data_IF_434640774582
#
_entry.id   IF_434640774582
#
_cell.length_a   1.000
_cell.length_b   1.000
_cell.length_c   1.000
_cell.angle_alpha   90.00
_cell.angle_beta   90.00
_cell.angle_gamma   90.00
#
_symmetry.space_group_name_H-M   'P 1'
#
loop_
_entity.id
_entity.type
_entity.pdbx_description
1 polymer ?
#
# COMPACT_ATOMS: atom_id res chain seq x y z
N UNK A 1 14.00 -30.45 3.26
CA UNK A 1 13.93 -29.15 3.14
C UNK A 1 12.56 -28.28 3.79
N UNK A 2 12.58 -28.10 4.84
CA UNK A 2 10.94 -27.29 5.65
C UNK A 2 10.81 -25.87 4.33
N UNK A 3 9.97 -26.29 3.76
CA UNK A 3 9.40 -25.10 3.11
C UNK A 3 8.34 -23.72 4.00
N UNK A 4 9.73 -23.06 4.96
CA UNK A 4 9.29 -22.01 5.21
C UNK A 4 7.79 -21.20 4.50
N UNK A 5 7.01 -21.07 5.42
CA UNK A 5 5.66 -20.35 4.56
C UNK A 5 5.81 -19.07 4.36
N UNK A 6 5.68 -18.83 3.59
CA UNK A 6 5.97 -17.26 2.57
C UNK A 6 4.93 -16.42 3.82
N UNK A 7 5.24 -15.33 3.93
CA UNK A 7 4.14 -14.15 4.41
C UNK A 7 4.20 -13.08 3.90
N UNK A 8 2.65 -12.57 3.52
CA UNK A 8 2.42 -11.20 3.13
C UNK A 8 3.46 -10.51 3.74
N UNK A 9 4.12 -9.45 3.12
CA UNK A 9 4.71 -8.32 3.46
C UNK A 9 4.18 -6.58 2.65
N UNK A 10 3.83 -5.61 3.54
CA UNK A 10 4.23 -4.05 3.07
C UNK A 10 5.39 -3.82 3.29
N UNK A 11 5.92 -3.16 2.07
CA UNK A 11 6.94 -2.52 2.01
C UNK A 11 7.55 -0.87 1.85
N UNK A 12 7.83 0.00 2.19
CA UNK A 12 8.20 1.31 2.07
C UNK A 12 9.09 1.12 1.41
N UNK A 13 9.15 2.14 0.10
CA UNK A 13 10.72 2.32 -0.42
C UNK A 13 10.92 3.50 -0.78
N UNK A 14 12.23 3.97 -1.16
CA UNK A 14 12.15 5.68 -1.59
C UNK A 14 12.18 5.29 -3.24
N UNK A 15 13.09 6.11 -3.76
CA UNK A 15 13.05 6.69 -4.92
C UNK A 15 13.86 5.06 -5.86
N UNK A 16 15.30 4.88 -5.04
CA UNK A 16 15.65 3.64 -5.23
C UNK A 16 15.87 2.60 -4.03
N UNK A 17 15.40 1.34 -4.18
CA UNK A 17 15.61 0.37 -3.25
C UNK A 17 16.79 0.13 -2.22
N UNK A 18 18.15 0.38 -2.62
CA UNK A 18 19.31 0.50 -1.73
C UNK A 18 19.53 1.70 -1.28
N UNK A 19 18.51 2.97 -1.07
CA UNK A 19 18.46 3.94 -0.13
C UNK A 19 18.68 3.34 1.59
N UNK A 20 18.40 4.53 2.54
CA UNK A 20 18.27 4.40 3.67
C UNK A 20 17.43 3.34 4.02
N UNK A 21 17.75 2.39 4.94
CA UNK A 21 16.81 1.38 5.80
C UNK A 21 15.15 1.28 5.46
N UNK A 22 15.03 0.50 4.18
CA UNK A 22 13.34 0.88 3.88
C UNK A 22 12.39 0.09 5.05
N UNK A 23 11.57 0.75 5.64
CA UNK A 23 10.61 0.51 6.45
C UNK A 23 9.39 -1.01 6.50
N UNK A 24 9.85 -1.99 6.58
CA UNK A 24 9.31 -3.24 6.40
C UNK A 24 8.33 -3.75 7.70
N UNK A 25 6.97 -4.00 7.21
CA UNK A 25 5.91 -4.77 8.07
C UNK A 25 5.55 -6.03 7.39
N UNK A 26 5.96 -6.89 7.97
CA UNK A 26 5.84 -8.21 7.92
C UNK A 26 4.65 -9.09 8.60
N UNK A 27 3.62 -9.55 8.28
CA UNK A 27 2.58 -9.65 8.98
C UNK A 27 2.89 -11.18 9.50
N UNK A 28 2.67 -11.10 11.01
CA UNK A 28 2.87 -12.05 11.86
C UNK A 28 2.36 -13.30 11.46
N UNK A 29 1.05 -13.23 10.65
CA UNK A 29 -0.03 -14.31 10.02
C UNK A 29 -0.53 -13.89 9.28
N UNK A 30 -0.76 -14.60 8.09
CA UNK A 30 -0.85 -14.25 6.96
C UNK A 30 -2.93 -14.06 7.28
N UNK A 31 -3.49 -13.30 6.76
CA UNK A 31 -4.85 -12.72 6.80
C UNK A 31 -5.12 -13.66 6.23
N UNK A 32 -6.21 -14.71 6.63
CA UNK A 32 -7.17 -15.42 6.27
C UNK A 32 -8.37 -15.45 5.07
N UNK A 33 -8.26 -13.63 5.04
CA UNK A 33 -9.33 -13.08 4.01
C UNK A 33 -8.68 -11.89 3.31
N UNK A 34 -8.78 -11.48 2.33
CA UNK A 34 -8.59 -10.55 1.34
C UNK A 34 -9.72 -9.98 0.41
N UNK A 35 -10.01 -9.32 1.12
CA UNK A 35 -11.29 -8.42 -0.15
C UNK A 35 -10.62 -7.46 -1.30
N UNK A 36 -11.00 -7.88 -2.61
CA UNK A 36 -10.94 -7.14 -4.10
C UNK A 36 -11.81 -6.56 -4.26
N UNK A 37 -11.65 -5.36 -4.92
CA UNK A 37 -12.82 -4.24 -5.84
C UNK A 37 -12.57 -3.78 -6.72
N UNK A 38 -12.72 -4.51 -7.70
CA UNK A 38 -12.55 -3.41 -8.93
C UNK A 38 -13.63 -2.75 -9.27
N UNK A 39 -13.43 -1.53 -9.70
CA UNK A 39 -14.27 -0.07 -10.04
C UNK A 39 -13.87 0.36 -11.11
N UNK A 40 -14.74 -0.13 -12.01
CA UNK A 40 -14.65 0.06 -13.62
C UNK A 40 -15.61 1.47 -14.31
N UNK A 41 -14.40 2.81 -14.62
CA UNK A 41 -15.00 3.86 -14.92
C UNK A 41 -16.10 4.18 -15.63
N UNK A 42 -17.19 5.03 -15.59
CA UNK A 42 -18.14 4.71 -16.67
C UNK A 42 -17.57 5.74 -18.45
N UNK A 43 -18.70 5.39 -19.44
CA UNK A 43 -17.98 6.50 -20.52
C UNK A 43 -17.76 8.16 -20.41
N UNK A 44 -16.69 8.76 -21.01
CA UNK A 44 -16.66 9.92 -20.92
C UNK A 44 -17.93 10.59 -21.10
N UNK A 45 -18.48 11.62 -20.69
CA UNK A 45 -19.89 12.53 -21.02
C UNK A 45 -19.75 12.92 -22.27
N UNK A 46 -20.30 12.72 -23.58
CA UNK A 46 -20.43 13.38 -24.44
C UNK A 46 -20.79 14.86 -24.45
N UNK A 47 -19.80 15.90 -24.79
CA UNK A 47 -19.70 17.51 -24.81
C UNK A 47 -20.47 17.88 -25.97
N UNK A 48 -20.57 17.53 -26.77
CA UNK A 48 -21.08 17.80 -28.21
C UNK A 48 -22.66 17.46 -29.17
N UNK A 49 -22.95 18.54 -29.49
CA UNK A 49 -24.08 18.83 -30.36
C UNK A 49 -24.79 17.30 -30.89
N UNK A 50 -23.33 16.80 -31.55
CA UNK A 50 -23.58 15.42 -32.45
C UNK A 50 -23.29 14.29 -31.74
N UNK A 51 -23.67 13.40 -31.22
CA UNK A 51 -23.23 11.48 -30.77
C UNK A 51 -22.92 11.22 -31.56
N UNK A 52 -21.12 11.13 -31.40
CA UNK A 52 -20.29 10.56 -31.86
C UNK A 52 -20.79 9.49 -30.82
N UNK A 53 -21.11 8.06 -30.99
CA UNK A 53 -21.29 6.91 -29.58
C UNK A 53 -20.03 6.06 -30.01
N UNK A 54 -19.05 6.40 -28.83
CA UNK A 54 -18.37 5.68 -28.86
C UNK A 54 -18.40 4.50 -28.16
N UNK A 55 -19.32 3.44 -28.12
CA UNK A 55 -20.19 2.66 -27.47
C UNK A 55 -19.70 2.02 -26.45
N UNK A 56 -18.25 1.64 -26.42
CA UNK A 56 -17.29 1.27 -25.45
C UNK A 56 -16.01 1.76 -25.12
N UNK A 57 -15.88 2.74 -24.89
CA UNK A 57 -14.68 3.70 -24.15
C UNK A 57 -15.04 3.68 -22.63
N UNK A 58 -13.64 3.64 -22.07
CA UNK A 58 -14.34 4.03 -20.83
C UNK A 58 -13.29 5.86 -20.10
N UNK A 59 -13.75 6.17 -19.41
CA UNK A 59 -13.09 7.51 -19.36
C UNK A 59 -11.46 7.61 -18.75
N UNK A 60 -11.38 6.66 -18.12
CA UNK A 60 -10.11 6.06 -16.98
C UNK A 60 -9.73 4.85 -17.15
N UNK A 61 -8.47 4.11 -16.90
CA UNK A 61 -8.04 2.77 -16.49
C UNK A 61 -9.16 2.24 -15.30
N UNK A 62 -9.40 0.85 -14.81
CA UNK A 62 -9.90 0.40 -13.87
C UNK A 62 -8.94 0.71 -12.85
N UNK A 63 -9.80 1.20 -11.51
CA UNK A 63 -9.25 1.34 -9.80
C UNK A 63 -9.49 0.00 -9.22
N UNK A 64 -8.10 -0.41 -8.64
CA UNK A 64 -8.23 -1.94 -7.80
C UNK A 64 -8.05 -1.42 -6.17
N UNK A 65 -8.92 -1.85 -5.25
CA UNK A 65 -8.73 -1.50 -4.11
C UNK A 65 -8.53 -2.91 -3.08
N UNK A 66 -7.80 -3.11 -2.02
CA UNK A 66 -7.96 -4.20 -1.25
C UNK A 66 -8.44 -3.94 -0.06
N UNK A 67 -9.13 -5.09 0.99
CA UNK A 67 -8.76 -4.78 2.07
C UNK A 67 -8.27 -6.10 2.91
N UNK A 68 -7.60 -5.98 3.72
CA UNK A 68 -7.10 -7.15 4.24
C UNK A 68 -6.92 -6.71 6.42
N UNK A 69 -6.98 -7.99 7.10
CA UNK A 69 -6.97 -7.96 8.51
C UNK A 69 -5.78 -8.52 8.89
N UNK A 70 -5.07 -7.79 9.67
CA UNK A 70 -3.45 -8.36 9.80
C UNK A 70 -4.04 -8.50 11.14
N UNK A 71 -3.06 -9.46 11.91
CA UNK A 71 -2.82 -10.10 13.36
C UNK A 71 -1.68 -10.03 14.14
N UNK A 72 -1.77 -9.41 15.34
CA UNK A 72 -0.39 -9.07 15.67
C UNK A 72 -0.40 -9.62 17.25
N UNK A 73 0.67 -10.48 17.48
CA UNK A 73 0.63 -11.06 19.17
C UNK A 73 2.14 -11.42 19.71
N UNK A 74 1.93 -11.01 20.52
CA UNK A 74 3.50 -10.83 21.74
C UNK A 74 3.59 -11.98 22.22
N UNK A 75 2.46 -12.52 22.80
CA UNK A 75 2.63 -13.99 23.12
C UNK A 75 3.58 -15.29 22.52
N UNK A 76 4.05 -15.49 21.29
CA UNK A 76 5.20 -16.18 20.93
C UNK A 76 6.11 -15.46 21.21
N UNK A 77 6.46 -14.29 20.93
CA UNK A 77 7.62 -14.04 21.14
C UNK A 77 8.36 -13.54 22.38
N UNK A 78 7.16 -13.56 23.40
CA UNK A 78 7.45 -13.83 24.46
C UNK A 78 8.31 -15.27 25.80
N UNK A 79 7.73 -16.25 24.66
CA UNK A 79 8.38 -17.47 25.27
C UNK A 79 9.84 -18.04 24.60
N UNK A 80 10.32 -17.15 23.64
CA UNK A 80 11.21 -17.75 22.46
C UNK A 80 12.55 -17.79 23.34
N UNK A 81 12.98 -16.83 24.33
CA UNK A 81 14.21 -16.43 24.80
C UNK A 81 14.91 -15.50 24.25
N UNK A 82 16.08 -14.74 25.18
CA UNK A 82 17.17 -13.98 24.03
C UNK A 82 16.84 -12.73 23.79
N UNK A 83 17.82 -11.73 23.12
CA UNK A 83 17.29 -10.39 22.49
C UNK A 83 16.19 -10.12 22.04
N UNK A 84 15.58 -11.27 21.50
CA UNK A 84 14.63 -10.96 20.11
C UNK A 84 13.15 -10.56 21.61
N UNK A 85 13.42 -11.47 22.60
CA UNK A 85 11.97 -11.61 23.58
C UNK A 85 12.06 -10.28 24.67
N UNK A 86 13.19 -9.53 24.06
CA UNK A 86 13.22 -8.32 25.57
C UNK A 86 12.49 -7.02 24.74
N UNK A 87 12.12 -7.06 23.05
CA UNK A 87 11.16 -5.98 22.79
C UNK A 87 9.54 -6.05 22.96
N UNK A 88 9.28 -7.09 22.93
CA UNK A 88 7.89 -7.80 23.63
C UNK A 88 7.55 -7.60 24.75
N UNK A 89 8.37 -7.48 25.51
CA UNK A 89 8.55 -7.54 26.99
C UNK A 89 8.50 -5.77 27.25
N UNK A 90 9.06 -4.89 26.45
CA UNK A 90 9.00 -3.54 26.93
C UNK A 90 7.82 -2.84 25.94
N UNK A 91 7.84 -3.41 24.79
CA UNK A 91 6.46 -2.52 23.97
C UNK A 91 5.38 -3.35 23.61
N UNK A 92 4.99 -4.54 23.70
CA UNK A 92 4.63 -5.34 23.25
C UNK A 92 4.35 -5.17 21.28
N UNK A 93 3.29 -5.46 20.63
CA UNK A 93 3.18 -5.33 19.48
C UNK A 93 3.28 -3.88 19.29
N UNK A 94 3.81 -3.17 20.02
CA UNK A 94 3.64 -1.31 19.51
C UNK A 94 4.83 -1.03 18.77
N UNK A 95 5.89 -1.74 18.51
CA UNK A 95 6.70 -1.54 17.48
C UNK A 95 5.98 -2.13 15.82
N UNK A 96 5.17 -3.08 16.05
CA UNK A 96 4.63 -3.24 14.42
C UNK A 96 3.36 -2.59 14.37
N UNK A 97 2.90 -1.65 15.39
CA UNK A 97 1.85 -0.81 15.10
C UNK A 97 2.43 0.42 14.53
N UNK A 98 3.69 1.05 15.35
CA UNK A 98 4.46 2.10 14.83
C UNK A 98 5.05 2.08 13.46
N UNK A 99 5.37 0.96 13.26
CA UNK A 99 5.82 0.79 11.45
C UNK A 99 5.28 1.11 10.90
N UNK A 100 3.71 0.27 10.80
CA UNK A 100 2.69 0.60 10.13
C UNK A 100 2.28 1.62 9.84
N UNK A 101 2.17 2.80 11.19
CA UNK A 101 1.47 4.07 11.16
C UNK A 101 2.52 4.90 10.35
N UNK A 102 3.90 4.46 10.10
CA UNK A 102 4.92 5.31 9.58
C UNK A 102 4.73 5.36 8.34
N UNK A 103 3.77 4.54 7.68
CA UNK A 103 4.17 4.08 6.31
C UNK A 103 2.91 4.98 5.91
N UNK A 104 1.77 5.40 6.73
CA UNK A 104 0.72 6.40 6.42
C UNK A 104 1.55 7.81 6.63
N UNK A 105 2.10 8.07 7.95
CA UNK A 105 2.32 9.79 7.69
C UNK A 105 3.47 9.82 7.07
N UNK A 106 3.83 11.12 5.99
CA UNK A 106 4.54 11.20 5.49
C UNK A 106 5.53 11.37 6.26
N UNK A 107 6.79 10.99 5.22
CA UNK A 107 8.34 11.03 5.87
C UNK A 107 8.66 12.47 6.43
N UNK A 108 8.68 12.59 7.51
CA UNK A 108 8.72 14.23 8.31
C UNK A 108 10.45 14.31 7.60
N UNK A 109 11.12 15.14 6.88
CA UNK A 109 12.00 15.23 6.59
C UNK A 109 12.34 15.94 8.24
N UNK A 110 13.64 15.10 8.78
CA UNK A 110 14.42 16.30 10.18
C UNK A 110 15.05 17.48 9.36
N UNK A 111 13.44 18.69 9.65
CA UNK A 111 14.25 20.04 8.57
C UNK A 111 12.55 20.33 8.06
N UNK A 112 11.53 19.52 7.95
CA UNK A 112 10.58 20.03 6.60
C UNK A 112 9.53 21.09 7.78
N UNK A 113 9.44 20.74 9.45
CA UNK A 113 8.67 22.08 10.01
C UNK A 113 10.05 23.10 10.30
N UNK A 114 11.29 22.81 10.57
CA UNK A 114 11.87 23.48 10.68
C UNK A 114 11.96 24.79 9.03
N UNK A 115 12.11 23.65 8.05
CA UNK A 115 11.75 24.51 6.46
C UNK A 115 11.01 25.56 6.37
N UNK A 116 9.31 25.18 7.10
CA UNK A 116 8.31 26.18 6.80
C UNK A 116 8.39 26.81 8.12
N UNK A 117 9.22 26.96 9.15
CA UNK A 117 9.53 27.78 9.95
C UNK A 117 10.29 29.16 9.55
N UNK A 118 11.10 28.83 8.85
CA UNK A 118 12.32 29.77 8.34
C UNK A 118 11.74 29.93 6.55
N UNK A 119 10.94 29.60 6.01
CA UNK A 119 9.58 30.22 4.75
C UNK A 119 8.77 31.11 5.15
N UNK A 120 8.24 30.67 6.29
CA UNK A 120 7.41 32.02 6.89
C UNK A 120 8.21 33.10 7.52
N UNK A 121 9.32 33.46 8.26
CA UNK A 121 10.16 34.18 8.33
C UNK A 121 10.80 35.01 7.31
N UNK A 122 10.90 33.98 6.11
CA UNK A 122 11.55 34.93 4.74
C UNK A 122 10.10 35.57 3.87
N UNK A 123 9.29 34.87 4.35
CA UNK A 123 7.80 35.85 3.95
C UNK A 123 7.87 37.42 4.30
N UNK A 124 7.78 37.15 5.72
CA UNK A 124 7.52 37.97 6.33
C UNK A 124 8.81 39.40 6.39
N UNK A 125 9.85 38.63 5.64
CA UNK A 125 10.68 39.74 5.35
C UNK A 125 10.83 40.25 3.93
N UNK A 126 10.18 39.58 3.33
CA UNK A 126 10.16 40.13 1.99
C UNK A 126 8.98 41.38 1.60
N UNK A 127 10.01 42.54 1.52
CA UNK A 127 8.86 43.91 1.28
C UNK A 127 7.89 43.94 0.12
N UNK A 128 6.68 45.12 -0.08
CA UNK A 128 5.89 44.87 -0.34
C UNK A 128 6.04 45.02 -1.93
N UNK A 129 6.53 43.84 -2.62
CA UNK A 129 6.81 43.73 -4.08
C UNK A 129 7.23 42.59 -4.89
N UNK A 130 7.64 41.37 -3.50
CA UNK A 130 7.49 40.18 -4.12
C UNK A 130 6.45 39.36 -4.64
N UNK A 131 6.63 39.08 -5.75
CA UNK A 131 5.16 37.91 -6.29
C UNK A 131 5.45 36.52 -5.13
N UNK A 132 4.25 36.45 -4.30
CA UNK A 132 3.83 35.56 -3.72
C UNK A 132 3.63 33.76 -4.51
N UNK A 133 5.00 32.99 -3.95
CA UNK A 133 5.00 31.84 -4.25
C UNK A 133 3.70 31.44 -5.16
N UNK A 134 3.48 30.76 -6.13
CA UNK A 134 2.36 30.40 -6.38
C UNK A 134 1.82 28.80 -6.14
N UNK A 135 2.10 28.37 -5.10
CA UNK A 135 1.62 27.13 -4.10
C UNK A 135 1.62 27.42 -2.50
N UNK A 136 0.61 27.77 -1.92
CA UNK A 136 0.47 28.07 -0.54
C UNK A 136 0.86 26.67 0.48
N UNK A 137 0.84 25.73 -0.18
CA UNK A 137 0.68 24.19 0.13
C UNK A 137 2.20 23.35 -0.33
N UNK A 138 3.01 22.83 1.11
CA UNK A 138 4.07 22.45 0.99
C UNK A 138 3.52 21.02 -0.10
N UNK A 139 4.27 20.19 -0.89
CA UNK A 139 3.98 18.96 -1.14
C UNK A 139 4.81 18.03 -0.67
N UNK A 140 4.36 17.25 0.30
CA UNK A 140 4.56 16.46 0.43
C UNK A 140 4.59 15.13 0.18
N UNK A 141 5.50 14.68 -0.06
CA UNK A 141 5.47 13.20 -0.57
C UNK A 141 5.20 12.64 -0.17
N UNK A 142 3.83 11.42 -0.67
CA UNK A 142 3.33 10.52 0.34
C UNK A 142 3.96 9.10 0.09
N UNK A 143 4.26 8.36 1.22
CA UNK A 143 5.02 6.93 1.03
C UNK A 143 4.94 6.39 0.11
N UNK A 144 5.44 5.63 -0.37
CA UNK A 144 5.90 4.67 -2.13
C UNK A 144 5.58 3.48 -1.19
N UNK A 145 5.02 2.35 -1.45
CA UNK A 145 4.51 1.19 -0.79
C UNK A 145 4.30 -0.11 -1.58
N UNK A 146 4.98 -0.94 -1.61
CA UNK A 146 4.56 -2.19 -1.96
C UNK A 146 3.90 -3.02 -1.41
N UNK A 147 2.96 -4.06 -1.81
CA UNK A 147 2.30 -4.79 -0.70
C UNK A 147 2.66 -6.19 -1.85
N UNK A 148 3.29 -6.96 -0.79
CA UNK A 148 3.71 -8.56 -1.60
C UNK A 148 2.87 -9.60 -0.63
N UNK A 149 2.01 -10.04 -2.03
CA UNK A 149 1.30 -11.61 -1.58
C UNK A 149 1.95 -12.54 -2.15
N UNK A 150 2.45 -13.49 -1.95
CA UNK A 150 3.61 -14.23 -2.56
C UNK A 150 4.01 -14.05 -3.89
N UNK A 151 4.43 -15.26 -4.81
CA UNK A 151 5.39 -14.28 -5.85
C UNK A 151 4.21 -14.22 -7.09
N UNK A 152 2.79 -14.43 -7.24
CA UNK A 152 2.26 -13.72 -7.91
C UNK A 152 1.84 -12.12 -7.66
N UNK A 153 1.86 -11.33 -6.41
CA UNK A 153 1.15 -10.45 -6.10
C UNK A 153 2.45 -9.58 -6.08
N UNK A 154 2.38 -8.15 -6.30
CA UNK A 154 3.50 -7.13 -6.29
C UNK A 154 2.95 -6.18 -6.75
N UNK A 155 2.73 -5.31 -5.71
CA UNK A 155 1.59 -4.53 -6.34
C UNK A 155 2.32 -2.81 -5.57
N UNK A 156 2.43 -2.10 -6.59
CA UNK A 156 2.23 -0.37 -5.89
C UNK A 156 0.89 -0.66 -5.32
N UNK A 157 1.08 0.17 -3.74
CA UNK A 157 -0.06 0.76 -3.10
C UNK A 157 0.04 1.73 -2.87
N UNK A 158 -1.02 2.51 -2.47
CA UNK A 158 -1.27 3.11 -1.52
C UNK A 158 -2.42 3.01 -0.11
N UNK A 159 -1.66 3.44 0.84
CA UNK A 159 -2.95 2.66 1.86
C UNK A 159 -3.61 4.43 2.04
N UNK A 160 -5.01 3.81 1.92
CA UNK A 160 -6.08 4.52 1.99
C UNK A 160 -7.22 4.73 3.33
N UNK A 161 -6.43 3.41 4.33
CA UNK A 161 -7.72 3.32 5.32
C UNK A 161 -6.73 2.61 6.08
N UNK A 162 -6.71 2.66 7.49
CA UNK A 162 -5.91 2.06 8.77
C UNK A 162 -7.25 1.96 9.75
N UNK A 163 -7.46 1.35 10.25
CA UNK A 163 -8.00 0.89 11.50
C UNK A 163 -7.35 0.02 12.64
N UNK A 164 -7.13 0.39 13.73
CA UNK A 164 -6.15 -0.81 14.49
C UNK A 164 -7.04 -0.55 16.06
N UNK A 165 -7.23 -1.74 16.66
CA UNK A 165 -8.06 -2.21 17.62
C UNK A 165 -6.71 -3.17 18.35
N UNK A 166 -6.20 -2.60 19.26
CA UNK A 166 -5.47 -2.98 20.09
C UNK A 166 -6.27 -3.98 21.23
N UNK A 167 -5.75 -4.55 21.86
CA UNK A 167 -6.19 -5.93 22.60
C UNK A 167 -5.17 -6.59 23.82
N UNK A 168 -5.62 -6.59 24.92
CA UNK A 168 -5.19 -7.28 26.10
C UNK A 168 -3.31 -6.64 26.50
N UNK A 169 -3.67 -5.90 27.38
CA UNK A 169 -2.84 -4.93 28.46
C UNK A 169 -1.77 -5.59 29.55
N UNK A 170 -0.40 -5.45 29.03
CA UNK A 170 0.34 -6.00 30.08
C UNK A 170 0.45 -4.99 31.20
N UNK A 171 0.86 -5.45 32.41
CA UNK A 171 1.57 -4.09 33.32
C UNK A 171 1.60 -2.94 33.53
N UNK A 172 2.44 -2.57 32.35
CA UNK A 172 2.69 -1.35 31.26
C UNK A 172 1.78 -0.75 30.72
N UNK A 173 0.51 -1.26 30.41
CA UNK A 173 0.09 -0.52 29.39
C UNK A 173 0.27 -0.60 27.85
N UNK A 174 1.24 -1.78 27.79
CA UNK A 174 1.74 -2.08 26.30
C UNK A 174 0.18 -3.22 25.24
N UNK A 175 0.24 -2.97 24.78
CA UNK A 175 -0.97 -3.89 24.28
C UNK A 175 -0.11 -5.18 23.62
N UNK A 176 -0.50 -6.07 23.89
CA UNK A 176 0.11 -7.85 23.57
C UNK A 176 -0.58 -8.13 22.66
N UNK A 177 -1.68 -7.87 21.82
CA UNK A 177 -2.31 -8.59 20.55
C UNK A 177 -2.83 -7.04 20.06
N UNK A 178 -2.73 -6.79 18.71
CA UNK A 178 -3.77 -5.88 17.82
C UNK A 178 -4.11 -6.65 16.44
N UNK A 179 -5.30 -6.43 16.23
CA UNK A 179 -6.05 -6.27 14.80
C UNK A 179 -5.85 -5.28 14.28
N UNK A 180 -5.52 -5.06 13.01
CA UNK A 180 -5.13 -4.03 11.98
C UNK A 180 -6.16 -3.90 10.98
N UNK A 181 -6.71 -3.30 10.50
CA UNK A 181 -7.55 -3.26 9.38
C UNK A 181 -7.10 -2.79 8.02
N UNK A 182 -6.59 -2.84 6.98
CA UNK A 182 -5.72 -1.84 6.15
C UNK A 182 -6.47 -1.68 4.58
N UNK A 183 -6.62 -0.89 4.80
CA UNK A 183 -7.52 -0.40 3.04
C UNK A 183 -6.40 0.09 2.00
N UNK A 184 -6.59 -0.77 1.05
CA UNK A 184 -5.06 0.05 0.00
C UNK A 184 -6.04 0.24 -1.09
N UNK A 185 -5.12 1.03 -2.34
CA UNK A 185 -5.32 1.29 -3.65
C UNK A 185 -4.45 0.97 -3.89
N UNK A 186 -4.40 0.16 -5.54
CA UNK A 186 -3.60 -0.08 -6.79
C UNK A 186 -3.23 1.41 -7.03
N UNK A 187 -2.11 1.78 -7.21
CA UNK A 187 -1.43 2.57 -7.85
C UNK A 187 -1.15 2.09 -9.11
N UNK A 188 -1.82 2.01 -10.03
CA UNK A 188 -2.02 1.46 -11.35
C UNK A 188 -1.51 2.35 -12.51
N UNK A 189 -1.06 3.58 -12.53
CA UNK A 189 -0.26 4.81 -12.96
C UNK A 189 0.71 5.06 -12.18
N UNK A 190 1.97 4.32 -11.93
CA UNK A 190 3.31 4.96 -10.83
C UNK A 190 3.74 6.34 -11.37
N UNK A 191 4.31 7.47 -10.45
CA UNK A 191 4.69 8.69 -10.94
C UNK A 191 5.70 8.12 -11.56
N UNK A 192 5.93 8.96 -12.77
CA UNK A 192 7.19 8.90 -13.69
C UNK A 192 8.73 8.94 -13.04
N UNK A 193 9.00 9.13 -11.70
CA UNK A 193 10.09 8.69 -11.09
C UNK A 193 9.98 8.00 -10.13
N UNK A 194 9.24 6.67 -10.69
CA UNK A 194 9.26 5.61 -9.49
C UNK A 194 8.81 4.56 -10.17
N UNK A 195 10.49 4.09 -10.91
CA UNK A 195 10.68 2.61 -12.27
C UNK A 195 9.93 1.63 -11.03
N UNK A 196 10.36 1.42 -9.66
CA UNK A 196 10.21 0.03 -8.93
C UNK A 196 8.54 0.20 -8.89
N UNK A 197 7.96 0.75 -9.00
CA UNK A 197 6.21 0.79 -8.69
C UNK A 197 5.78 0.49 -9.94
N UNK A 198 6.26 1.22 -10.99
CA UNK A 198 5.77 0.96 -12.19
C UNK A 198 6.26 -0.65 -12.61
N UNK A 199 7.04 -1.39 -12.38
CA UNK A 199 7.68 -2.46 -12.52
C UNK A 199 7.24 -3.65 -11.88
N UNK A 200 6.92 -3.30 -10.63
CA UNK A 200 5.85 -4.65 -9.92
C UNK A 200 4.59 -4.25 -10.14
N UNK A 201 3.82 -3.06 -11.01
CA UNK A 201 2.77 -3.30 -11.75
C UNK A 201 2.34 -4.59 -12.71
N UNK A 202 3.48 -3.89 -13.99
CA UNK A 202 3.86 -4.58 -14.72
C UNK A 202 4.07 -6.14 -14.94
N UNK A 203 4.87 -6.47 -13.91
CA UNK A 203 4.77 -7.85 -13.15
C UNK A 203 3.73 -8.57 -12.94
N UNK A 204 2.90 -7.67 -12.18
CA UNK A 204 1.73 -8.50 -11.86
C UNK A 204 0.59 -8.53 -12.57
N UNK A 205 0.68 -7.73 -13.69
CA UNK A 205 -0.25 -7.66 -14.93
C UNK A 205 0.22 -8.73 -16.03
N UNK A 206 1.24 -9.09 -16.34
CA UNK A 206 2.19 -10.06 -17.20
C UNK A 206 1.70 -11.58 -16.62
N UNK A 207 1.56 -11.64 -14.83
CA UNK A 207 1.32 -13.10 -14.24
C UNK A 207 -0.77 -13.31 -14.31
N UNK A 208 -0.70 -12.33 -14.41
CA UNK A 208 -2.36 -12.28 -14.72
C UNK A 208 -2.76 -12.40 -15.83
N UNK A 209 -1.66 -12.16 -17.15
CA UNK A 209 -2.27 -12.48 -18.21
C UNK A 209 -1.92 -13.84 -18.50
N UNK A 210 -0.63 -14.27 -18.33
CA UNK A 210 -0.78 -15.80 -17.99
C UNK A 210 -1.98 -16.65 -17.24
N UNK A 211 -1.75 -16.50 -16.46
CA UNK A 211 -3.10 -17.15 -15.92
C UNK A 211 -4.42 -17.26 -16.54
N UNK A 212 -4.85 -15.87 -17.13
CA UNK A 212 -5.86 -15.71 -17.96
C UNK A 212 -5.62 -16.45 -19.32
N UNK A 213 -4.94 -17.25 -19.57
CA UNK A 213 -4.50 -17.97 -20.80
C UNK A 213 -4.36 -19.13 -20.99
N UNK A 214 -4.19 -19.56 -19.03
CA UNK A 214 -4.29 -20.89 -18.88
C UNK A 214 -5.92 -21.40 -18.41
N UNK A 215 -6.63 -20.22 -18.13
CA UNK A 215 -8.48 -20.16 -17.62
C UNK A 215 -8.64 -20.97 -19.11
N UNK A 216 -7.89 -20.07 -20.52
CA UNK A 216 -8.67 -20.55 -21.66
C UNK A 216 -8.35 -22.02 -22.36
N UNK A 217 -7.59 -22.29 -21.90
CA UNK A 217 -7.00 -23.51 -22.25
C UNK A 217 -8.10 -24.78 -21.49
N UNK A 218 -7.92 -24.53 -19.70
CA UNK A 218 -8.95 -25.49 -19.12
C UNK A 218 -10.39 -25.01 -20.05
N UNK A 219 -10.78 -23.72 -20.63
CA UNK A 219 -12.26 -23.91 -20.87
C UNK A 219 -12.72 -24.55 -22.03
N UNK A 220 -11.51 -25.21 -22.60
CA UNK A 220 -11.21 -25.96 -24.14
C UNK A 220 -11.55 -27.39 -23.33
N UNK A 221 -11.31 -27.69 -22.75
CA UNK A 221 -12.06 -28.93 -22.28
C UNK A 221 -13.39 -29.42 -21.62
N UNK A 222 -13.90 -28.21 -20.85
CA UNK A 222 -15.16 -28.39 -20.76
C UNK A 222 -15.77 -27.98 -22.17
N UNK A 223 -15.61 -26.75 -22.72
CA UNK A 223 -16.44 -26.49 -23.87
C UNK A 223 -17.34 -27.57 -24.89
N UNK A 224 -17.07 -28.66 -24.07
CA UNK A 224 -17.76 -30.24 -24.55
C UNK A 224 -19.24 -29.93 -23.96
N UNK A 225 -19.25 -29.58 -22.83
CA UNK A 225 -20.36 -29.59 -21.73
C UNK A 225 -21.06 -28.01 -21.96
N UNK A 226 -20.51 -27.14 -22.28
CA UNK A 226 -21.13 -25.86 -22.21
C UNK A 226 -21.86 -25.41 -23.20
N UNK A 227 -21.29 -26.36 -24.48
CA UNK A 227 -22.86 -26.13 -25.59
C UNK A 227 -23.95 -27.00 -25.36
N UNK A 228 -25.11 -26.57 -25.24
CA UNK A 228 -26.44 -27.08 -25.45
C UNK A 228 -26.62 -27.51 -27.05
N UNK A 229 -26.72 -27.88 -27.43
CA UNK A 229 -27.35 -29.12 -28.81
C UNK A 229 -28.22 -29.84 -28.01
#
# INVERSE_FOLDING_TARGET
MSLLPLRGVLVEYGANILGPIPNIVIFQFNPENMTRTITIPPPPASASARPRIETHAAAAPPSERFEISAHFSAADDLGAGGALSAIPRLFGVGPQIAALEKMVYPQSTPGGLIGAAIDAIGAALSGPGSTPPTQPVPRVPLPRILFIWGPSRVLPVTITSMSISEQKYDLLLNPVQAEVKIGMQVSSRAPTDDAVGEGAYKYTQMIKDTQATLNLAKVIEFAVDIIPF
#
